data_IF_408645668543
#
_entry.id   IF_408645668543
#
_cell.length_a   1.000
_cell.length_b   1.000
_cell.length_c   1.000
_cell.angle_alpha   90.00
_cell.angle_beta   90.00
_cell.angle_gamma   90.00
#
_symmetry.space_group_name_H-M   'P 1'
#
loop_
_entity.id
_entity.type
_entity.pdbx_description
1 polymer ?
#
# COMPACT_ATOMS: atom_id res chain seq x y z
N UNK A 1 -24.44 17.75 8.81
CA UNK A 1 -23.06 16.95 7.78
C UNK A 1 -23.80 16.16 6.72
N UNK A 2 -23.48 16.51 5.15
CA UNK A 2 -23.79 15.79 3.94
C UNK A 2 -23.68 14.07 3.99
N UNK A 3 -24.45 13.49 3.60
CA UNK A 3 -24.04 12.22 2.65
C UNK A 3 -22.72 12.26 2.57
N UNK A 4 -22.34 12.26 1.61
CA UNK A 4 -21.10 12.75 0.86
C UNK A 4 -19.89 12.63 1.97
N UNK A 5 -20.06 13.97 2.35
CA UNK A 5 -19.25 13.52 3.47
C UNK A 5 -18.49 12.75 4.91
N UNK A 6 -19.62 12.43 5.30
CA UNK A 6 -19.65 10.56 6.29
C UNK A 6 -19.31 9.99 5.39
N UNK A 7 -19.58 9.51 4.15
CA UNK A 7 -19.52 8.64 3.46
C UNK A 7 -17.76 8.77 3.15
N UNK A 8 -17.18 9.79 2.84
CA UNK A 8 -15.91 9.89 2.77
C UNK A 8 -15.20 9.84 4.02
N UNK A 9 -15.77 10.45 5.06
CA UNK A 9 -15.18 9.76 6.62
C UNK A 9 -15.35 8.44 7.17
N UNK A 10 -16.26 7.32 6.65
CA UNK A 10 -16.03 6.33 6.19
C UNK A 10 -15.37 5.61 5.54
N UNK A 11 -14.99 5.69 4.38
CA UNK A 11 -13.98 5.27 3.35
C UNK A 11 -12.60 5.83 4.04
N UNK A 12 -12.42 6.68 4.29
CA UNK A 12 -10.86 7.20 5.14
C UNK A 12 -10.12 6.11 6.36
N UNK A 13 -11.66 6.05 7.19
CA UNK A 13 -11.54 4.93 8.59
C UNK A 13 -11.15 3.30 7.78
N UNK A 14 -11.98 3.13 7.19
CA UNK A 14 -12.32 1.69 6.09
C UNK A 14 -10.45 1.59 5.47
N UNK A 15 -10.21 2.62 4.87
CA UNK A 15 -8.88 2.51 4.37
C UNK A 15 -7.42 2.63 5.25
N UNK A 16 -7.65 3.13 6.33
CA UNK A 16 -6.43 3.33 7.29
C UNK A 16 -6.25 1.74 8.17
N UNK A 17 -7.47 1.25 8.24
CA UNK A 17 -7.73 -0.08 9.35
C UNK A 17 -7.39 -1.19 7.94
N UNK A 18 -7.90 -1.13 6.96
CA UNK A 18 -7.64 -1.72 5.86
C UNK A 18 -6.16 -2.00 5.53
N UNK A 19 -5.48 -0.81 5.60
CA UNK A 19 -3.86 -0.90 5.37
C UNK A 19 -3.53 -1.69 6.77
N UNK A 20 -3.79 -1.26 7.76
CA UNK A 20 -3.15 -1.89 8.90
C UNK A 20 -3.26 -3.48 8.68
N UNK A 21 -4.40 -3.93 8.61
CA UNK A 21 -4.22 -5.79 8.24
C UNK A 21 -4.08 -5.79 7.16
N UNK A 22 -3.27 -5.63 6.25
CA UNK A 22 -2.25 -5.99 5.37
C UNK A 22 -1.17 -5.88 6.17
N UNK A 23 -0.89 -5.00 6.61
CA UNK A 23 0.60 -4.88 7.28
C UNK A 23 0.98 -5.77 8.04
N UNK A 24 -0.07 -5.89 9.08
CA UNK A 24 0.02 -6.94 9.88
C UNK A 24 -0.14 -8.39 9.24
N UNK A 25 -0.97 -8.64 8.28
CA UNK A 25 -0.49 -10.03 7.18
C UNK A 25 0.72 -10.26 7.28
N UNK A 26 1.03 -9.14 6.10
CA UNK A 26 2.65 -9.24 5.90
C UNK A 26 3.61 -9.61 6.99
N UNK A 27 3.79 -8.98 8.01
CA UNK A 27 4.93 -9.04 9.07
C UNK A 27 4.00 -11.08 9.86
N UNK A 28 3.09 -11.08 9.82
CA UNK A 28 2.70 -12.53 10.43
C UNK A 28 3.30 -13.87 9.27
N UNK A 29 3.18 -13.07 7.54
CA UNK A 29 4.22 -13.70 7.06
C UNK A 29 6.01 -14.00 7.32
N UNK A 30 6.41 -13.05 7.64
CA UNK A 30 7.79 -13.11 7.71
C UNK A 30 8.27 -12.34 9.17
N UNK A 31 7.90 -13.04 10.32
CA UNK A 31 7.92 -12.70 12.02
C UNK A 31 9.27 -12.36 12.11
N UNK A 32 10.24 -13.38 11.28
CA UNK A 32 11.64 -12.91 11.92
C UNK A 32 12.24 -11.08 11.17
N UNK A 33 11.26 -10.57 10.14
CA UNK A 33 11.94 -9.60 9.44
C UNK A 33 11.42 -8.48 10.69
N UNK A 34 12.55 -7.81 11.05
CA UNK A 34 12.42 -6.55 12.10
C UNK A 34 12.59 -5.57 11.32
N UNK A 35 12.68 -5.36 9.90
CA UNK A 35 12.50 -4.02 8.62
C UNK A 35 10.85 -4.10 8.21
N UNK A 36 10.37 -5.13 8.45
CA UNK A 36 8.88 -4.88 8.08
C UNK A 36 8.48 -5.03 9.31
N UNK A 37 8.81 -5.24 10.78
CA UNK A 37 7.85 -4.37 11.84
C UNK A 37 8.67 -3.10 12.06
N UNK A 38 9.57 -2.39 11.33
CA UNK A 38 9.76 -1.13 11.45
C UNK A 38 9.02 -0.26 10.76
N UNK A 39 8.56 -1.10 9.57
CA UNK A 39 7.59 -0.41 8.42
C UNK A 39 6.39 0.22 8.65
N UNK A 40 5.96 -1.20 9.98
CA UNK A 40 4.78 -1.54 10.16
C UNK A 40 3.98 -0.67 11.08
N UNK A 41 5.55 -0.05 12.01
CA UNK A 41 5.44 1.11 12.55
C UNK A 41 5.27 2.23 12.83
N UNK A 42 6.07 2.48 11.46
CA UNK A 42 6.09 3.82 11.41
C UNK A 42 4.66 4.24 10.37
N UNK A 43 4.41 3.35 9.66
CA UNK A 43 2.67 3.42 8.98
C UNK A 43 1.61 3.54 9.84
N UNK A 44 1.76 2.53 11.03
CA UNK A 44 0.62 3.32 12.00
C UNK A 44 1.22 4.20 12.97
N UNK A 45 1.73 5.20 12.79
CA UNK A 45 2.01 6.08 13.25
C UNK A 45 1.51 7.65 11.95
N UNK A 46 1.75 6.96 10.78
CA UNK A 46 1.19 8.45 9.44
C UNK A 46 -0.38 7.79 9.95
N UNK A 47 -0.64 6.49 10.21
CA UNK A 47 -1.98 6.65 10.19
C UNK A 47 -2.97 7.21 11.28
N UNK A 48 -2.06 7.41 12.27
CA UNK A 48 -2.48 8.34 13.15
C UNK A 48 -2.48 9.51 13.61
N UNK A 49 -1.22 10.20 12.62
CA UNK A 49 -1.25 11.38 12.37
C UNK A 49 -1.60 12.44 11.57
N UNK A 50 -1.75 11.35 9.97
CA UNK A 50 -2.09 11.67 9.05
C UNK A 50 -2.98 10.64 8.00
N UNK A 51 -3.78 10.31 8.22
CA UNK A 51 -4.66 9.60 7.70
C UNK A 51 -4.97 9.81 6.41
N UNK A 52 -5.64 11.01 5.91
CA UNK A 52 -5.97 11.48 4.26
C UNK A 52 -4.38 11.90 3.81
N UNK A 53 -2.65 12.01 4.22
CA UNK A 53 -1.54 11.70 3.60
C UNK A 53 -1.96 10.34 3.15
N UNK A 54 -2.07 9.54 4.22
CA UNK A 54 -1.70 8.13 3.66
C UNK A 54 -2.94 7.93 2.07
N UNK A 55 -4.00 7.87 2.52
CA UNK A 55 -5.17 7.90 1.45
C UNK A 55 -4.53 8.54 0.01
N UNK A 56 -4.12 9.46 -0.02
CA UNK A 56 -4.41 10.51 -0.95
C UNK A 56 -2.76 10.32 -1.70
N UNK A 57 -1.90 9.64 -1.01
CA UNK A 57 -0.43 8.86 -1.18
C UNK A 57 -0.97 7.86 -2.25
N UNK A 58 -1.81 6.72 -1.53
CA UNK A 58 -1.93 5.68 -2.20
C UNK A 58 -2.84 6.59 -3.63
N UNK A 59 -4.03 7.02 -3.83
CA UNK A 59 -4.47 7.37 -4.53
C UNK A 59 -3.60 8.27 -6.36
N UNK A 60 -2.53 8.72 -5.75
CA UNK A 60 -1.84 9.32 -6.63
C UNK A 60 -0.40 8.88 -7.18
N UNK A 61 0.04 8.01 -6.17
CA UNK A 61 1.37 7.17 -6.96
C UNK A 61 1.13 5.94 -6.88
N UNK A 62 0.19 4.97 -6.28
CA UNK A 62 -0.33 3.87 -6.76
C UNK A 62 -1.60 3.62 -8.08
N UNK A 63 -2.95 3.81 -7.03
CA UNK A 63 -3.76 3.49 -8.05
C UNK A 63 -3.31 4.54 -9.25
N UNK A 64 -3.86 5.73 -9.26
CA UNK A 64 -3.47 6.40 -10.68
C UNK A 64 -2.98 6.12 -11.63
N UNK A 65 -1.36 5.54 -11.22
CA UNK A 65 -0.38 5.25 -12.37
C UNK A 65 -0.64 3.85 -12.69
N UNK A 66 -1.25 2.69 -11.85
CA UNK A 66 -1.08 1.03 -12.15
C UNK A 66 -2.69 0.53 -12.03
N UNK A 67 -3.54 1.11 -12.41
CA UNK A 67 -4.71 1.31 -12.27
C UNK A 67 -5.24 -0.13 -12.84
N UNK A 68 -4.55 -0.18 -14.50
CA UNK A 68 -4.74 -1.96 -15.08
C UNK A 68 -4.10 -2.80 -14.30
N UNK A 69 -3.10 -2.78 -14.13
CA UNK A 69 -2.43 -3.74 -13.24
C UNK A 69 -2.91 -4.16 -12.16
N UNK A 70 -3.54 -3.19 -11.22
CA UNK A 70 -4.42 -3.44 -9.95
C UNK A 70 -5.91 -4.61 -10.30
N UNK A 71 -6.36 -3.51 -11.27
CA UNK A 71 -7.63 -4.28 -11.79
C UNK A 71 -7.38 -5.41 -12.44
N UNK A 72 -6.48 -6.09 -13.11
CA UNK A 72 -6.17 -7.49 -13.42
C UNK A 72 -5.44 -8.30 -12.66
N UNK A 73 -4.81 -7.69 -11.07
CA UNK A 73 -4.72 -8.28 -10.21
C UNK A 73 -2.96 -9.38 -10.22
N UNK A 74 -2.39 -8.08 -11.25
CA UNK A 74 -1.06 -8.76 -11.91
C UNK A 74 0.27 -8.54 -11.01
N UNK A 75 0.13 -9.31 -9.78
CA UNK A 75 1.27 -9.67 -8.92
C UNK A 75 2.79 -9.36 -9.89
N UNK A 76 2.89 -10.20 -10.47
CA UNK A 76 4.15 -10.60 -11.27
C UNK A 76 4.71 -8.94 -11.93
N UNK A 77 3.76 -7.93 -12.23
CA UNK A 77 4.14 -6.45 -12.68
C UNK A 77 4.61 -5.60 -11.69
N UNK A 78 4.05 -5.88 -10.22
CA UNK A 78 4.79 -5.36 -9.13
C UNK A 78 5.85 -5.99 -9.19
N UNK A 79 5.95 -7.02 -8.47
CA UNK A 79 7.64 -7.56 -8.75
C UNK A 79 8.85 -7.39 -9.62
N UNK A 80 8.80 -7.29 -10.76
CA UNK A 80 9.37 -7.33 -11.55
C UNK A 80 9.92 -5.55 -11.86
N UNK A 81 8.58 -4.60 -11.56
CA UNK A 81 8.74 -3.27 -11.97
C UNK A 81 9.83 -2.63 -11.17
N UNK A 82 10.57 -1.64 -12.26
CA UNK A 82 11.60 -0.70 -11.49
C UNK A 82 10.97 0.51 -11.01
N UNK A 83 10.88 1.14 -9.29
CA UNK A 83 10.52 2.06 -8.71
C UNK A 83 11.12 3.07 -8.89
N UNK A 84 12.48 2.93 -9.13
CA UNK A 84 13.29 3.98 -9.51
C UNK A 84 12.58 5.56 -9.28
N UNK A 85 12.07 5.22 -10.68
CA UNK A 85 11.34 6.57 -11.51
C UNK A 85 10.15 7.25 -10.80
N UNK A 86 9.56 6.32 -10.11
CA UNK A 86 8.58 6.86 -9.41
C UNK A 86 8.80 7.48 -7.71
N UNK A 87 9.88 6.93 -7.60
CA UNK A 87 10.39 7.76 -6.11
C UNK A 87 11.19 8.73 -6.30
N UNK A 88 11.61 8.84 -7.37
CA UNK A 88 12.48 10.48 -8.24
C UNK A 88 11.62 11.69 -8.40
N UNK A 89 10.13 10.89 -8.68
CA UNK A 89 8.91 11.62 -8.59
C UNK A 89 8.38 12.10 -7.94
N UNK A 90 8.40 11.50 -7.03
CA UNK A 90 7.49 11.23 -5.16
C UNK A 90 7.88 12.02 -4.65
N UNK A 91 7.55 11.96 -3.58
CA UNK A 91 8.21 13.00 -2.21
C UNK A 91 8.95 11.66 -1.67
N UNK A 92 9.86 11.28 -1.75
CA UNK A 92 10.79 10.61 -1.05
C UNK A 92 11.67 11.32 -0.44
N UNK A 93 11.94 11.47 0.71
CA UNK A 93 12.93 11.87 1.54
C UNK A 93 14.04 11.53 1.24
N UNK A 94 14.30 10.44 1.10
CA UNK A 94 15.40 9.29 1.23
C UNK A 94 15.10 8.23 -0.17
N UNK A 95 15.36 8.76 -1.19
CA UNK A 95 15.24 7.68 -2.69
C UNK A 95 16.08 6.62 -2.49
N UNK A 96 17.01 6.56 -1.57
CA UNK A 96 18.00 5.03 -2.08
C UNK A 96 17.32 4.65 -0.90
N UNK A 97 17.50 4.76 0.32
CA UNK A 97 16.69 3.97 1.73
C UNK A 97 15.19 3.03 1.37
N UNK A 98 15.03 4.17 0.37
CA UNK A 98 13.07 3.49 0.19
C UNK A 98 13.31 2.64 -0.59
N UNK A 99 13.84 2.46 -1.93
CA UNK A 99 14.43 1.97 -3.06
C UNK A 99 14.82 0.80 -1.89
N UNK A 100 15.49 0.44 -1.25
CA UNK A 100 16.22 -0.33 -0.61
C UNK A 100 14.88 -1.51 0.19
N UNK A 101 14.39 -0.83 1.00
CA UNK A 101 13.23 -1.04 1.22
C UNK A 101 11.98 -2.27 0.65
N UNK A 102 11.76 -1.36 -0.53
CA UNK A 102 10.74 -1.54 -1.70
C UNK A 102 11.64 -3.14 -2.10
N UNK A 103 12.94 -3.54 -2.21
CA UNK A 103 13.63 -3.98 -2.97
C UNK A 103 13.78 -5.62 -2.38
N UNK A 104 13.81 -5.45 -0.36
CA UNK A 104 13.82 -5.73 0.14
C UNK A 104 12.42 -6.87 0.27
N UNK A 105 11.17 -6.18 0.03
CA UNK A 105 9.85 -6.47 0.48
C UNK A 105 9.55 -6.97 -0.62
N UNK A 106 9.85 -6.79 -2.25
CA UNK A 106 9.54 -7.03 -3.00
C UNK A 106 10.27 -8.85 -3.06
N UNK A 107 11.48 -8.95 -2.94
CA UNK A 107 12.08 -10.19 -2.55
C UNK A 107 11.56 -11.38 -1.91
N UNK A 108 10.96 -10.44 -0.53
CA UNK A 108 9.92 -11.94 0.75
C UNK A 108 8.73 -11.87 -0.71
N UNK A 109 8.20 -11.65 -0.72
CA UNK A 109 6.74 -11.38 -1.40
C UNK A 109 6.76 -12.57 -2.57
N UNK A 110 8.14 -12.25 -3.44
CA UNK A 110 8.61 -12.98 -4.89
C UNK A 110 8.17 -14.47 -4.16
N UNK A 111 8.75 -15.00 -2.76
CA UNK A 111 8.82 -15.81 -2.47
C UNK A 111 7.64 -16.83 -1.88
N UNK A 112 6.21 -16.04 -2.02
CA UNK A 112 4.82 -16.35 -1.85
C UNK A 112 4.25 -17.61 -2.52
N UNK A 113 3.41 -18.56 -1.87
CA UNK A 113 2.39 -19.17 -2.75
C UNK A 113 1.60 -18.52 -3.25
N UNK A 114 1.26 -19.31 -4.33
CA UNK A 114 0.22 -18.48 -4.82
C UNK A 114 -1.28 -17.47 -4.46
N UNK A 115 -1.66 -18.90 -3.58
CA UNK A 115 -2.91 -18.38 -2.37
C UNK A 115 -2.36 -17.20 -2.00
N UNK A 116 -1.24 -16.86 -1.87
CA UNK A 116 -0.61 -15.52 -0.64
C UNK A 116 -0.53 -14.28 -1.83
N UNK A 117 -0.08 -15.16 -2.81
CA UNK A 117 0.26 -13.72 -3.71
C UNK A 117 -1.83 -13.23 -4.13
N UNK A 118 -2.06 -13.84 -4.36
CA UNK A 118 -3.88 -13.92 -5.02
C UNK A 118 -4.27 -13.08 -3.57
N UNK A 119 -3.98 -13.54 -2.62
CA UNK A 119 -4.37 -12.46 -1.17
C UNK A 119 -3.78 -11.19 -1.25
N UNK A 120 -2.15 -10.83 -1.54
CA UNK A 120 -1.62 -9.78 -1.46
C UNK A 120 -2.38 -8.90 -2.19
N UNK A 121 -2.71 -9.36 -4.03
CA UNK A 121 -3.39 -8.58 -4.91
C UNK A 121 -5.38 -7.73 -4.29
N UNK A 122 -5.52 -8.55 -3.47
CA UNK A 122 -6.84 -8.51 -2.93
C UNK A 122 -6.86 -7.10 -2.21
N UNK A 123 -5.58 -7.17 -1.53
CA UNK A 123 -5.75 -6.05 -0.46
C UNK A 123 -5.09 -4.89 -1.03
N UNK A 124 -4.52 -5.03 -1.72
CA UNK A 124 -4.17 -3.71 -3.27
C UNK A 124 -5.05 -3.41 -3.86
N UNK A 125 -6.19 -4.10 -4.42
CA UNK A 125 -6.94 -3.75 -5.45
C UNK A 125 -8.34 -3.08 -4.06
N UNK A 126 -8.35 -3.88 -2.99
CA UNK A 126 -9.47 -3.23 -2.08
C UNK A 126 -9.03 -1.96 -1.70
N UNK A 127 -7.12 -1.41 -1.12
CA UNK A 127 -7.01 -0.48 -0.85
C UNK A 127 -7.42 0.72 -2.03
N UNK A 128 -7.50 0.21 -3.35
CA UNK A 128 -7.34 1.03 -4.22
C UNK A 128 -8.62 1.84 -4.60
N UNK A 129 -9.80 0.68 -4.40
CA UNK A 129 -11.37 0.76 -4.74
C UNK A 129 -11.62 1.90 -3.45
N UNK A 130 -11.09 1.67 -2.57
CA UNK A 130 -11.79 2.48 -1.21
C UNK A 130 -10.58 4.29 -1.84
N UNK A 131 -9.70 4.23 -2.34
CA UNK A 131 -9.33 5.30 -2.39
C UNK A 131 -9.69 5.90 -3.55
N UNK A 132 -10.53 5.64 -4.57
CA UNK A 132 -11.13 6.10 -5.70
C UNK A 132 -12.81 6.57 -5.48
N UNK A 133 -13.32 5.84 -3.93
CA UNK A 133 -14.19 6.23 -3.66
C UNK A 133 -14.39 7.32 -2.92
N UNK A 134 -13.30 7.23 -2.25
CA UNK A 134 -12.71 9.02 -1.37
C UNK A 134 -12.54 10.24 -2.18
N UNK A 135 -12.10 10.03 -3.30
CA UNK A 135 -11.45 10.65 -4.01
C UNK A 135 -12.88 11.21 -5.32
N UNK A 136 -13.77 10.63 -5.36
CA UNK A 136 -14.74 10.40 -6.22
C UNK A 136 -15.81 11.65 -5.84
#
# INVERSE_FOLDING_TARGET
MSKAIAQKQLCLKAFGNHFLEWMDWVCELFPKDHDMEKARTALQQVKKYNPKGLITLWYKQIYIRYKKQIDEEDFTFFIVKDYSWDIEEGVAVNAEKTLKVIDRIRGQLNGLKDEEKTKQMKFVKTLSKLSLIYFS
#
